data_IF_343990694300
#
_entry.id   IF_343990694300
#
_cell.length_a   1.000
_cell.length_b   1.000
_cell.length_c   1.000
_cell.angle_alpha   90.00
_cell.angle_beta   90.00
_cell.angle_gamma   90.00
#
_symmetry.space_group_name_H-M   'P 1'
#
loop_
_entity.id
_entity.type
_entity.pdbx_description
1 polymer ?
#
# COMPACT_ATOMS: atom_id res chain seq x y z
N UNK A 1 53.44 45.22 -0.22
CA UNK A 1 52.62 45.28 0.89
C UNK A 1 52.83 45.55 2.20
N UNK A 2 53.02 43.94 2.80
CA UNK A 2 53.47 43.86 4.00
C UNK A 2 54.79 44.64 4.63
N UNK A 3 55.88 44.47 3.79
CA UNK A 3 57.00 45.24 4.24
C UNK A 3 56.94 46.49 5.11
N UNK A 4 56.59 47.50 4.31
CA UNK A 4 56.04 48.50 4.69
C UNK A 4 55.19 48.71 6.22
N UNK A 5 54.60 47.85 6.39
CA UNK A 5 53.68 47.95 7.77
C UNK A 5 54.19 47.78 8.99
N UNK A 6 55.72 47.06 8.51
CA UNK A 6 56.71 46.40 9.68
C UNK A 6 57.26 47.63 10.13
N UNK A 7 57.87 48.22 9.15
CA UNK A 7 58.86 49.86 9.39
C UNK A 7 58.06 50.22 10.02
N UNK A 8 57.26 51.21 9.62
CA UNK A 8 56.23 51.94 10.23
C UNK A 8 55.57 51.27 11.89
N UNK A 9 55.47 50.08 11.81
CA UNK A 9 55.24 49.87 13.49
C UNK A 9 56.56 50.04 14.57
N UNK A 10 57.60 49.74 13.99
CA UNK A 10 58.65 49.79 14.89
C UNK A 10 58.98 51.25 14.61
N UNK A 11 58.90 52.45 14.16
CA UNK A 11 59.01 53.71 14.29
C UNK A 11 58.36 54.65 15.16
N UNK A 12 56.90 53.91 15.30
CA UNK A 12 55.43 54.04 16.22
C UNK A 12 56.11 54.26 17.37
N UNK A 13 56.79 52.99 17.84
CA UNK A 13 57.15 52.14 19.13
C UNK A 13 58.32 52.82 20.06
N UNK A 14 59.21 53.09 19.16
CA UNK A 14 60.27 54.67 19.58
C UNK A 14 60.29 55.61 19.57
N UNK A 15 58.99 56.04 19.35
CA UNK A 15 58.27 57.56 19.34
C UNK A 15 58.05 57.52 20.73
N UNK A 16 56.29 56.46 21.43
CA UNK A 16 56.24 56.32 22.71
C UNK A 16 57.09 56.45 23.44
N UNK A 17 58.33 55.71 24.03
CA UNK A 17 59.47 55.74 24.50
C UNK A 17 60.08 56.95 25.05
N UNK A 18 59.89 57.76 24.00
CA UNK A 18 60.61 59.21 24.29
C UNK A 18 59.57 60.10 25.50
N UNK A 19 58.57 59.77 25.07
CA UNK A 19 57.53 60.30 25.62
C UNK A 19 57.57 60.25 27.51
N UNK A 20 57.78 59.19 27.81
CA UNK A 20 57.87 59.12 29.60
C UNK A 20 58.99 59.52 30.49
N UNK A 21 58.56 59.56 31.25
CA UNK A 21 59.26 60.24 32.34
C UNK A 21 60.35 58.69 32.80
N UNK A 22 61.59 59.26 33.39
CA UNK A 22 62.98 58.84 33.27
C UNK A 22 62.80 57.89 34.44
N UNK A 23 61.57 57.68 35.33
CA UNK A 23 61.87 56.52 36.07
C UNK A 23 60.80 55.52 35.82
N UNK A 24 60.08 55.76 34.32
CA UNK A 24 58.99 54.81 33.57
C UNK A 24 59.66 53.97 33.02
N UNK A 25 60.67 54.76 31.86
CA UNK A 25 61.59 54.74 31.07
C UNK A 25 62.81 53.62 31.57
N UNK A 26 62.77 53.86 32.88
CA UNK A 26 63.97 52.92 34.04
C UNK A 26 63.61 51.36 33.83
N UNK A 27 62.25 51.25 34.04
CA UNK A 27 61.30 50.38 34.58
C UNK A 27 60.84 49.64 33.20
N UNK A 28 60.88 50.05 32.62
CA UNK A 28 59.98 49.06 31.09
C UNK A 28 61.71 48.78 30.59
N UNK A 29 62.29 49.78 30.38
CA UNK A 29 64.08 48.80 29.95
C UNK A 29 64.15 47.71 30.98
N UNK A 30 64.00 47.76 32.33
CA UNK A 30 64.34 46.13 33.07
C UNK A 30 63.48 45.64 32.79
N UNK A 31 62.16 45.54 32.28
CA UNK A 31 61.13 44.41 31.96
C UNK A 31 61.77 44.17 30.61
N UNK A 32 61.81 45.09 30.04
CA UNK A 32 62.33 44.38 28.37
C UNK A 32 63.83 43.68 28.38
N UNK A 33 64.68 43.84 29.47
CA UNK A 33 66.20 43.54 29.48
C UNK A 33 65.39 41.94 30.18
N UNK A 34 64.80 41.71 31.54
CA UNK A 34 64.33 41.00 31.55
C UNK A 34 64.04 39.74 31.32
N UNK A 35 62.87 40.12 30.08
CA UNK A 35 62.22 39.59 28.84
C UNK A 35 63.22 39.18 28.02
N UNK A 36 64.83 39.62 27.77
CA UNK A 36 65.57 39.68 26.80
C UNK A 36 66.09 38.11 27.40
N UNK A 37 66.50 38.25 28.51
CA UNK A 37 67.65 37.89 29.29
C UNK A 37 66.94 36.28 29.59
N UNK A 38 66.03 35.87 30.07
CA UNK A 38 64.82 35.08 29.94
C UNK A 38 64.74 34.10 28.84
N UNK A 39 65.10 34.76 27.29
CA UNK A 39 64.96 34.61 26.10
C UNK A 39 66.32 33.61 25.82
N UNK A 40 67.42 34.75 25.87
CA UNK A 40 69.18 34.51 25.94
C UNK A 40 69.55 33.29 26.94
N UNK A 41 69.11 33.13 27.86
CA UNK A 41 69.22 32.25 28.97
C UNK A 41 68.60 30.70 28.47
N UNK A 42 67.41 31.13 27.90
CA UNK A 42 66.74 29.76 27.23
C UNK A 42 67.06 29.16 26.06
N UNK A 43 67.96 30.21 25.13
CA UNK A 43 68.70 29.75 24.10
C UNK A 43 70.38 29.14 24.34
N UNK A 44 70.92 29.76 25.32
CA UNK A 44 71.99 29.30 25.87
C UNK A 44 72.42 27.81 26.07
N UNK A 45 71.13 27.56 27.10
CA UNK A 45 71.39 26.01 27.08
C UNK A 45 70.58 25.15 26.25
N UNK A 46 70.70 25.41 25.06
CA UNK A 46 69.98 24.69 23.84
C UNK A 46 71.16 24.87 23.36
N UNK A 47 72.51 24.39 23.42
CA UNK A 47 73.54 23.90 22.70
C UNK A 47 73.05 23.08 21.48
N UNK A 48 73.35 23.68 20.23
CA UNK A 48 72.70 22.79 19.38
C UNK A 48 73.45 21.36 19.28
N UNK A 49 72.52 20.27 19.38
CA UNK A 49 72.84 18.54 19.02
C UNK A 49 72.10 18.84 17.91
N UNK A 50 72.84 19.32 17.22
CA UNK A 50 72.95 19.41 15.22
C UNK A 50 73.33 17.70 15.58
N UNK A 51 71.87 16.93 14.75
CA UNK A 51 72.21 15.21 14.94
C UNK A 51 73.29 15.56 13.50
N UNK A 52 74.14 14.51 13.68
CA UNK A 52 74.93 13.63 12.66
C UNK A 52 73.66 13.67 11.36
N UNK A 53 74.52 13.82 10.43
CA UNK A 53 73.23 13.56 8.81
C UNK A 53 73.84 12.27 9.40
N UNK A 54 73.09 11.46 9.31
CA UNK A 54 73.17 9.65 8.56
C UNK A 54 72.79 10.24 6.96
N UNK A 55 73.63 10.24 6.39
CA UNK A 55 73.73 10.96 4.88
C UNK A 55 72.47 9.78 3.93
N UNK A 56 71.67 8.72 4.86
CA UNK A 56 71.22 7.36 4.30
C UNK A 56 70.13 7.59 3.99
N UNK A 57 69.01 8.68 4.83
CA UNK A 57 68.23 8.86 4.74
C UNK A 57 67.44 9.53 3.20
N UNK A 58 66.88 8.72 2.42
CA UNK A 58 66.33 9.32 1.40
C UNK A 58 65.32 10.59 1.42
N UNK A 59 65.60 11.98 0.31
CA UNK A 59 64.98 13.17 0.37
C UNK A 59 63.58 12.97 0.65
N UNK A 60 62.76 11.92 0.10
CA UNK A 60 61.51 11.59 0.67
C UNK A 60 60.93 11.46 1.98
N UNK A 61 62.21 10.48 2.90
CA UNK A 61 61.82 10.18 4.17
C UNK A 61 61.26 11.11 4.33
N UNK A 62 62.72 12.45 3.98
CA UNK A 62 62.46 13.71 5.21
C UNK A 62 61.60 14.73 4.71
N UNK A 63 60.96 14.70 3.70
CA UNK A 63 59.73 14.97 3.44
C UNK A 63 58.50 14.50 4.08
N UNK A 64 58.25 13.12 3.84
CA UNK A 64 57.36 12.52 4.71
C UNK A 64 57.47 12.95 6.50
N UNK A 65 58.52 12.70 7.26
CA UNK A 65 58.29 13.52 8.56
C UNK A 65 58.12 14.84 8.57
N UNK A 66 58.66 15.96 7.92
CA UNK A 66 58.21 16.71 8.00
C UNK A 66 56.65 17.35 7.57
N UNK A 67 55.96 16.45 6.44
CA UNK A 67 54.70 16.57 6.33
C UNK A 67 53.66 15.94 7.93
N UNK A 68 54.26 14.77 8.38
CA UNK A 68 53.67 14.21 9.49
C UNK A 68 53.83 15.30 10.71
N UNK A 69 54.96 16.39 10.85
CA UNK A 69 55.04 17.13 11.70
C UNK A 69 54.01 18.23 11.60
N UNK A 70 53.91 18.70 10.32
CA UNK A 70 53.19 19.59 9.57
C UNK A 70 51.48 19.22 10.05
N UNK A 71 51.19 18.27 10.18
CA UNK A 71 49.99 17.74 10.33
C UNK A 71 49.61 18.14 12.06
N UNK A 72 48.50 19.26 11.87
CA UNK A 72 47.67 19.40 13.41
C UNK A 72 46.09 19.22 13.44
N UNK A 73 46.17 18.08 12.16
CA UNK A 73 44.47 17.58 12.23
C UNK A 73 44.26 16.51 13.24
N UNK A 74 44.75 15.87 13.76
CA UNK A 74 44.68 14.74 14.70
C UNK A 74 43.85 13.34 14.54
N UNK A 75 43.90 13.54 13.13
CA UNK A 75 43.06 12.31 12.55
C UNK A 75 43.78 10.99 12.28
N UNK A 76 43.23 10.22 12.43
CA UNK A 76 44.39 8.98 11.87
C UNK A 76 44.58 8.98 10.82
N UNK A 77 45.85 8.56 9.80
CA UNK A 77 46.17 8.32 8.66
C UNK A 77 44.76 8.02 7.34
N UNK A 78 44.44 7.31 7.86
CA UNK A 78 43.32 6.58 7.32
C UNK A 78 41.89 7.67 6.79
N UNK A 79 41.50 8.34 8.29
CA UNK A 79 40.34 9.26 7.86
C UNK A 79 40.72 10.59 7.45
N UNK A 80 42.04 10.90 7.31
CA UNK A 80 42.80 11.99 6.65
C UNK A 80 42.71 12.24 5.52
N UNK A 81 43.17 10.63 4.73
CA UNK A 81 43.25 10.04 3.46
C UNK A 81 41.94 9.97 2.96
N UNK A 82 40.98 9.44 3.19
CA UNK A 82 39.23 9.99 3.13
C UNK A 82 38.88 11.30 2.79
N UNK A 83 39.50 12.18 3.77
CA UNK A 83 39.20 13.79 3.61
C UNK A 83 40.14 14.01 2.04
N UNK A 84 40.73 13.94 1.71
CA UNK A 84 42.01 14.28 0.32
C UNK A 84 41.31 13.46 -0.74
N UNK A 85 40.35 12.61 -0.84
CA UNK A 85 40.29 11.37 -1.93
C UNK A 85 41.69 10.67 -2.04
N UNK A 86 42.20 10.22 -1.19
CA UNK A 86 43.87 9.51 -1.42
C UNK A 86 42.97 7.63 -0.66
N UNK A 87 43.75 7.02 -1.44
CA UNK A 87 43.93 5.68 -0.85
C UNK A 87 43.47 5.51 0.99
N UNK A 88 42.53 4.96 1.51
CA UNK A 88 42.90 4.94 3.03
C UNK A 88 43.48 3.73 3.72
N UNK A 89 43.23 2.97 2.93
CA UNK A 89 44.36 1.74 3.76
C UNK A 89 45.22 1.15 2.98
N UNK A 90 46.44 1.42 3.37
CA UNK A 90 47.20 0.42 2.49
C UNK A 90 47.25 -0.59 2.60
N UNK A 91 46.93 -1.58 3.96
CA UNK A 91 46.73 -3.50 3.90
C UNK A 91 45.28 -3.68 4.16
N UNK A 92 45.01 -4.47 4.30
CA UNK A 92 43.56 -4.41 5.06
C UNK A 92 43.19 -5.11 6.31
N UNK A 93 42.50 -4.12 6.59
CA UNK A 93 42.32 -4.11 8.69
C UNK A 93 41.43 -5.05 9.05
N UNK A 94 40.48 -5.25 7.79
CA UNK A 94 38.89 -6.32 8.42
C UNK A 94 38.63 -6.96 7.10
N UNK A 95 38.05 -8.08 7.27
CA UNK A 95 37.96 -8.99 6.18
C UNK A 95 36.82 -8.69 5.56
N UNK A 96 36.09 -7.36 5.72
CA UNK A 96 35.09 -6.31 4.39
C UNK A 96 36.23 -6.14 3.40
N UNK A 97 37.60 -5.75 3.41
CA UNK A 97 38.67 -5.39 2.63
C UNK A 97 39.12 -6.18 2.08
N UNK A 98 39.21 -7.67 2.03
CA UNK A 98 39.53 -8.71 1.44
C UNK A 98 38.20 -9.12 0.14
N UNK A 99 36.69 -8.49 0.09
CA UNK A 99 35.72 -9.27 -0.54
C UNK A 99 36.37 -8.47 -1.73
N UNK A 100 35.72 -9.23 -2.81
CA UNK A 100 35.56 -8.52 -4.22
C UNK A 100 34.45 -7.21 -4.31
N UNK A 101 33.65 -6.99 -3.39
CA UNK A 101 32.91 -5.90 -3.32
C UNK A 101 33.52 -4.69 -3.03
N UNK A 102 34.51 -4.80 -2.11
CA UNK A 102 35.25 -3.78 -1.21
C UNK A 102 36.11 -3.51 -2.14
N UNK A 103 36.91 -4.34 -2.76
CA UNK A 103 38.25 -3.93 -4.37
C UNK A 103 37.24 -3.64 -5.41
N UNK A 104 36.13 -3.97 -5.56
CA UNK A 104 35.75 -3.05 -7.14
C UNK A 104 35.36 -1.49 -6.54
N UNK A 105 34.60 -1.49 -4.85
CA UNK A 105 34.10 -0.12 -4.47
C UNK A 105 35.46 0.67 -4.60
N UNK A 106 36.87 0.74 -4.04
CA UNK A 106 37.95 1.28 -4.03
C UNK A 106 38.78 1.43 -5.19
N UNK A 107 38.66 0.39 -6.41
CA UNK A 107 38.86 0.77 -7.55
C UNK A 107 37.96 1.83 -8.30
N UNK A 108 36.61 1.85 -8.20
CA UNK A 108 35.62 3.00 -8.75
C UNK A 108 35.68 4.37 -8.02
N UNK A 109 36.72 4.49 -6.57
CA UNK A 109 36.60 5.70 -6.31
C UNK A 109 37.92 6.49 -6.65
N UNK A 110 39.09 5.36 -6.48
CA UNK A 110 40.23 6.31 -6.74
C UNK A 110 41.40 5.68 -8.00
N UNK A 111 40.46 4.84 -9.02
CA UNK A 111 40.59 3.87 -10.39
C UNK A 111 41.73 3.18 -9.53
N UNK A 112 43.00 3.49 -10.74
CA UNK A 112 44.49 2.69 -10.73
C UNK A 112 45.21 2.60 -9.54
N UNK A 113 45.27 3.95 -8.56
CA UNK A 113 45.94 4.15 -7.57
C UNK A 113 45.78 3.13 -6.52
N UNK A 114 44.54 2.47 -6.45
CA UNK A 114 43.85 1.64 -5.93
C UNK A 114 44.87 0.37 -5.78
N UNK A 115 45.91 0.10 -6.74
CA UNK A 115 46.10 -1.23 -6.72
C UNK A 115 45.45 -2.25 -7.44
N UNK A 116 44.23 -2.14 -7.59
CA UNK A 116 43.31 -3.37 -7.81
C UNK A 116 43.44 -3.55 -9.40
N UNK A 117 43.19 -5.06 -9.71
CA UNK A 117 43.07 -5.34 -11.02
C UNK A 117 41.70 -5.20 -11.55
N UNK A 118 41.89 -4.63 -12.50
CA UNK A 118 40.38 -4.11 -13.45
C UNK A 118 39.94 -5.70 -13.90
N UNK A 119 40.04 -6.42 -13.80
CA UNK A 119 39.76 -8.18 -14.18
C UNK A 119 39.04 -8.56 -13.04
N UNK A 120 39.03 -7.99 -11.79
CA UNK A 120 37.87 -8.53 -10.70
C UNK A 120 36.68 -7.59 -11.00
N UNK A 121 36.46 -6.58 -11.57
CA UNK A 121 35.03 -5.80 -11.59
C UNK A 121 34.05 -6.73 -12.57
N UNK A 122 34.52 -7.54 -13.47
CA UNK A 122 33.65 -8.44 -14.60
C UNK A 122 33.51 -9.50 -13.55
N UNK A 123 32.27 -10.25 -13.61
CA UNK A 123 31.32 -11.38 -12.85
C UNK A 123 32.27 -12.82 -13.78
N UNK A 124 32.36 -13.36 -12.25
CA UNK A 124 33.59 -14.85 -12.98
C UNK A 124 32.12 -15.84 -13.77
N UNK A 125 32.93 -16.51 -14.65
CA UNK A 125 32.43 -17.23 -15.62
C UNK A 125 31.00 -18.34 -14.99
N UNK A 126 31.43 -18.63 -13.58
CA UNK A 126 30.08 -19.40 -12.27
C UNK A 126 29.05 -17.64 -12.04
N UNK A 127 29.79 -17.16 -11.66
CA UNK A 127 28.55 -16.22 -11.62
C UNK A 127 27.27 -15.67 -12.54
N UNK A 128 28.22 -15.56 -13.81
CA UNK A 128 27.35 -15.37 -15.12
C UNK A 128 26.53 -16.67 -15.20
N UNK A 129 26.79 -17.59 -14.90
CA UNK A 129 26.13 -19.02 -14.98
C UNK A 129 24.62 -19.08 -14.46
N UNK A 130 24.71 -18.59 -13.35
CA UNK A 130 24.15 -18.65 -12.10
C UNK A 130 22.78 -17.17 -12.23
N UNK A 131 23.58 -16.46 -12.86
CA UNK A 131 22.88 -14.87 -12.99
C UNK A 131 21.90 -16.01 -14.27
N UNK A 132 21.95 -16.49 -15.37
CA UNK A 132 20.85 -16.95 -16.16
C UNK A 132 20.47 -17.70 -15.65
N UNK A 133 20.62 -19.14 -14.96
CA UNK A 133 19.72 -19.78 -14.31
C UNK A 133 18.66 -18.76 -13.28
N UNK A 134 18.94 -18.20 -12.81
CA UNK A 134 17.81 -16.94 -11.78
C UNK A 134 17.05 -16.22 -12.66
N UNK A 135 17.57 -15.98 -14.05
CA UNK A 135 17.08 -15.21 -14.54
C UNK A 135 16.10 -16.22 -15.45
N UNK A 136 16.08 -17.24 -15.88
CA UNK A 136 15.33 -17.96 -16.69
C UNK A 136 14.26 -18.74 -15.05
N UNK A 137 14.45 -18.88 -14.27
CA UNK A 137 13.30 -19.27 -12.96
C UNK A 137 12.68 -18.01 -12.83
N UNK A 138 13.17 -16.98 -12.57
CA UNK A 138 12.61 -16.01 -11.90
C UNK A 138 11.65 -15.14 -13.01
N UNK A 139 12.42 -15.36 -14.13
CA UNK A 139 11.25 -14.53 -15.58
C UNK A 139 11.14 -15.54 -16.66
N UNK A 140 10.76 -16.44 -16.30
CA UNK A 140 10.41 -17.45 -17.47
C UNK A 140 9.77 -17.10 -19.14
N UNK A 141 9.28 -16.25 -19.44
CA UNK A 141 8.62 -15.86 -20.15
C UNK A 141 9.39 -15.06 -20.82
N UNK A 142 9.32 -14.36 -22.03
CA UNK A 142 9.84 -13.11 -23.05
C UNK A 142 9.06 -12.07 -23.19
N UNK A 143 9.27 -10.77 -23.15
CA UNK A 143 8.49 -9.97 -23.61
C UNK A 143 7.93 -10.27 -24.41
N UNK A 144 7.94 -10.65 -26.01
CA UNK A 144 6.61 -10.83 -26.81
C UNK A 144 5.78 -12.11 -26.31
N UNK A 145 6.43 -12.75 -25.16
CA UNK A 145 5.26 -14.12 -24.96
C UNK A 145 3.83 -13.35 -23.63
N UNK A 146 4.74 -12.61 -22.83
CA UNK A 146 3.50 -11.56 -21.98
C UNK A 146 2.97 -10.52 -23.19
N UNK A 147 3.14 -9.91 -23.91
CA UNK A 147 2.15 -9.59 -24.59
C UNK A 147 1.30 -10.33 -25.20
N UNK A 148 1.27 -11.70 -25.81
CA UNK A 148 0.50 -12.81 -26.31
C UNK A 148 -0.36 -12.46 -25.22
N UNK A 149 0.01 -13.32 -23.88
CA UNK A 149 -0.68 -13.36 -22.92
C UNK A 149 -1.45 -12.60 -22.39
N UNK A 150 -1.00 -11.14 -22.33
CA UNK A 150 -1.56 -9.69 -21.93
C UNK A 150 -2.84 -9.79 -22.79
N UNK A 151 -2.69 -10.04 -24.48
CA UNK A 151 -3.82 -10.06 -25.17
C UNK A 151 -4.85 -11.03 -24.74
N UNK A 152 -4.30 -12.21 -24.75
CA UNK A 152 -5.18 -13.24 -24.66
C UNK A 152 -6.27 -12.79 -23.33
N UNK A 153 -6.02 -12.43 -22.35
CA UNK A 153 -6.65 -12.56 -21.26
C UNK A 153 -7.37 -10.92 -21.92
N UNK A 154 -7.01 -9.90 -21.92
CA UNK A 154 -7.90 -8.91 -22.03
C UNK A 154 -9.39 -9.68 -23.60
N UNK A 155 -8.83 -10.43 -24.15
CA UNK A 155 -10.05 -10.88 -25.12
C UNK A 155 -11.26 -11.72 -24.58
N UNK A 156 -10.74 -12.28 -23.60
CA UNK A 156 -11.12 -13.40 -22.56
C UNK A 156 -11.88 -12.60 -21.95
N UNK A 157 -11.65 -11.80 -21.15
CA UNK A 157 -12.35 -10.74 -20.03
C UNK A 157 -13.45 -10.26 -21.08
N UNK A 158 -13.61 -9.60 -22.26
CA UNK A 158 -14.11 -8.87 -23.13
C UNK A 158 -15.30 -9.98 -23.29
N UNK A 159 -14.86 -11.15 -23.89
CA UNK A 159 -15.88 -12.07 -24.42
C UNK A 159 -16.99 -13.04 -22.90
N UNK A 160 -16.17 -12.63 -22.18
CA UNK A 160 -16.97 -12.79 -20.51
C UNK A 160 -18.19 -11.63 -20.33
N UNK A 161 -17.56 -10.20 -20.98
CA UNK A 161 -18.34 -9.19 -20.34
C UNK A 161 -19.49 -9.24 -21.38
N UNK A 162 -19.26 -9.58 -22.83
CA UNK A 162 -20.33 -10.03 -23.67
C UNK A 162 -21.20 -10.78 -23.24
N UNK A 163 -20.64 -11.87 -22.83
CA UNK A 163 -22.19 -13.14 -21.90
C UNK A 163 -22.70 -12.50 -21.16
N UNK A 164 -21.72 -11.65 -20.21
CA UNK A 164 -22.65 -10.91 -19.00
C UNK A 164 -24.16 -10.40 -19.39
N UNK A 165 -23.46 -8.95 -20.57
CA UNK A 165 -24.66 -8.36 -20.60
C UNK A 165 -25.23 -8.84 -21.49
N UNK A 166 -25.12 -10.06 -22.97
CA UNK A 166 -26.42 -10.55 -23.51
C UNK A 166 -27.36 -11.10 -22.65
N UNK A 167 -26.71 -11.84 -21.34
CA UNK A 167 -27.55 -12.33 -20.26
C UNK A 167 -28.20 -11.48 -19.21
N UNK A 168 -27.95 -10.06 -18.97
CA UNK A 168 -28.71 -9.27 -18.65
C UNK A 168 -29.67 -8.44 -19.49
N UNK A 169 -29.43 -8.48 -20.92
CA UNK A 169 -30.10 -7.64 -21.72
C UNK A 169 -31.45 -8.74 -22.25
N UNK A 170 -31.23 -9.93 -21.80
CA UNK A 170 -32.31 -11.06 -21.84
C UNK A 170 -33.13 -11.28 -20.74
N UNK A 171 -32.71 -10.85 -19.31
CA UNK A 171 -33.51 -11.09 -18.22
C UNK A 171 -34.10 -9.72 -18.40
N UNK A 172 -33.48 -8.41 -18.56
CA UNK A 172 -34.46 -6.95 -19.02
C UNK A 172 -35.51 -7.27 -19.73
N UNK A 173 -35.70 -8.34 -21.17
CA UNK A 173 -36.84 -8.18 -21.89
C UNK A 173 -37.90 -9.11 -21.01
N UNK A 174 -37.60 -9.88 -20.30
CA UNK A 174 -38.58 -10.75 -19.08
C UNK A 174 -38.81 -10.10 -18.01
N UNK A 175 -38.27 -8.68 -17.60
CA UNK A 175 -38.46 -7.83 -16.50
C UNK A 175 -39.99 -7.35 -16.35
N UNK A 176 -40.49 -7.04 -17.44
CA UNK A 176 -42.07 -6.48 -17.73
C UNK A 176 -43.25 -7.61 -17.38
N UNK A 177 -42.56 -8.72 -17.56
CA UNK A 177 -43.75 -10.16 -17.66
C UNK A 177 -43.48 -10.41 -16.00
N UNK A 178 -42.24 -10.46 -15.53
CA UNK A 178 -42.49 -10.55 -14.03
C UNK A 178 -42.98 -9.52 -12.87
N UNK A 179 -42.91 -8.08 -13.52
CA UNK A 179 -43.77 -6.91 -12.74
C UNK A 179 -44.99 -7.27 -12.86
N UNK A 180 -45.39 -7.69 -14.10
CA UNK A 180 -47.05 -8.00 -14.04
C UNK A 180 -47.22 -9.10 -13.71
N UNK A 181 -46.85 -10.19 -13.45
CA UNK A 181 -47.01 -11.70 -12.50
C UNK A 181 -46.70 -11.07 -11.12
N UNK A 182 -46.04 -10.51 -10.66
CA UNK A 182 -45.94 -10.07 -9.55
C UNK A 182 -47.43 -9.12 -8.91
N UNK A 183 -47.16 -8.07 -9.66
CA UNK A 183 -48.84 -6.86 -9.40
C UNK A 183 -49.82 -8.03 -9.68
N UNK A 184 -50.15 -9.24 -10.25
CA UNK A 184 -50.87 -9.50 -10.35
C UNK A 184 -51.62 -10.76 -9.30
N UNK A 185 -50.17 -11.33 -7.99
CA UNK A 185 -49.92 -11.49 -7.54
C UNK A 185 -50.39 -11.42 -5.95
N UNK A 186 -50.13 -9.69 -5.89
CA UNK A 186 -50.43 -8.70 -4.85
C UNK A 186 -51.45 -8.37 -5.07
N UNK A 187 -52.23 -7.95 -6.04
CA UNK A 187 -54.11 -7.50 -6.32
C UNK A 187 -54.61 -9.32 -5.68
N UNK A 188 -54.49 -10.04 -6.16
CA UNK A 188 -54.95 -11.48 -5.33
C UNK A 188 -54.77 -11.72 -4.23
N UNK A 189 -53.58 -11.56 -3.51
CA UNK A 189 -53.50 -11.49 -1.79
C UNK A 189 -54.59 -10.29 -1.88
N UNK A 190 -54.27 -9.19 -2.33
CA UNK A 190 -55.27 -7.91 -1.49
C UNK A 190 -56.83 -8.27 -1.55
N UNK A 191 -57.07 -8.55 -2.60
CA UNK A 191 -58.57 -8.91 -2.66
C UNK A 191 -59.00 -10.27 -2.06
N UNK A 192 -58.28 -11.62 -1.63
CA UNK A 192 -58.52 -12.41 -0.76
C UNK A 192 -58.47 -11.83 0.29
N UNK A 193 -57.57 -10.76 1.03
CA UNK A 193 -57.64 -10.64 2.49
C UNK A 193 -58.55 -9.52 2.50
N UNK A 194 -59.19 -8.66 1.91
CA UNK A 194 -60.42 -7.94 1.53
C UNK A 194 -61.45 -8.30 2.11
N UNK A 195 -61.92 -9.51 1.08
CA UNK A 195 -62.60 -10.12 1.13
C UNK A 195 -62.80 -11.06 2.48
N UNK A 196 -61.76 -11.62 2.51
CA UNK A 196 -61.40 -12.07 4.74
C UNK A 196 -62.04 -10.80 5.40
N UNK A 197 -61.56 -10.18 5.40
CA UNK A 197 -61.72 -8.79 5.95
C UNK A 197 -63.24 -8.68 6.11
N UNK A 198 -64.06 -8.19 5.20
CA UNK A 198 -65.63 -8.20 5.03
C UNK A 198 -66.12 -9.13 5.29
N UNK A 199 -66.11 -10.41 5.31
CA UNK A 199 -66.35 -11.89 5.46
C UNK A 199 -66.55 -11.24 7.17
N UNK A 200 -65.45 -11.43 8.10
CA UNK A 200 -65.39 -11.23 8.85
C UNK A 200 -66.18 -9.99 9.77
N UNK A 201 -66.40 -8.59 8.98
CA UNK A 201 -67.07 -7.77 9.70
C UNK A 201 -68.92 -7.76 9.88
N UNK A 202 -69.26 -8.48 8.77
CA UNK A 202 -70.57 -9.29 8.15
C UNK A 202 -71.01 -10.27 9.44
N UNK A 203 -69.72 -11.08 9.68
CA UNK A 203 -70.60 -11.85 11.00
C UNK A 203 -70.22 -11.38 12.35
N UNK A 204 -69.19 -10.03 12.38
CA UNK A 204 -69.10 -9.35 13.69
C UNK A 204 -70.72 -8.60 13.45
N UNK A 205 -71.06 -8.01 12.65
CA UNK A 205 -72.33 -7.15 12.62
C UNK A 205 -73.63 -8.09 13.07
N UNK A 206 -73.86 -9.46 12.56
CA UNK A 206 -74.69 -9.92 12.31
C UNK A 206 -74.65 -10.76 13.68
N UNK A 207 -73.51 -10.84 14.47
CA UNK A 207 -73.63 -11.39 16.32
C UNK A 207 -73.57 -9.78 16.90
N UNK A 208 -73.55 -9.00 16.35
CA UNK A 208 -74.13 -7.32 17.42
C UNK A 208 -75.41 -6.70 17.29
N UNK A 209 -76.17 -7.34 15.88
CA UNK A 209 -77.29 -7.62 15.87
C UNK A 209 -78.61 -8.14 16.60
N UNK A 210 -77.68 -9.63 17.05
CA UNK A 210 -78.50 -10.44 17.46
C UNK A 210 -77.75 -10.28 19.40
N UNK A 211 -77.39 -9.66 19.94
CA UNK A 211 -77.45 -8.93 21.08
C UNK A 211 -77.77 -7.75 21.33
N UNK A 212 -78.08 -7.00 20.41
CA UNK A 212 -78.74 -5.44 20.11
C UNK A 212 -77.72 -4.07 21.41
N UNK A 213 -76.92 -4.40 22.02
CA UNK A 213 -76.05 -4.04 22.73
C UNK A 213 -74.85 -3.56 22.40
N UNK A 214 -73.33 -2.64 22.75
CA UNK A 214 -72.24 -2.60 22.22
C UNK A 214 -71.53 -3.23 22.99
N UNK A 215 -71.47 -4.56 22.56
CA UNK A 215 -70.58 -5.79 22.86
C UNK A 215 -68.93 -5.32 22.60
N UNK A 216 -68.22 -5.90 23.64
CA UNK A 216 -66.68 -5.57 23.11
C UNK A 216 -66.41 -6.68 22.48
N UNK A 217 -65.74 -7.13 21.24
CA UNK A 217 -65.25 -8.37 20.81
C UNK A 217 -64.34 -9.12 21.40
N UNK A 218 -63.92 -8.83 22.74
CA UNK A 218 -62.80 -9.27 23.88
C UNK A 218 -63.35 -10.42 24.86
N UNK A 219 -64.54 -10.39 25.21
CA UNK A 219 -65.93 -11.36 26.01
C UNK A 219 -66.32 -12.15 25.53
N UNK A 220 -66.22 -13.39 26.49
CA UNK A 220 -66.26 -14.37 25.82
C UNK A 220 -67.20 -14.94 25.56
N UNK A 221 -68.58 -14.11 25.77
CA UNK A 221 -69.71 -14.76 25.22
C UNK A 221 -70.08 -14.80 23.75
N UNK A 222 -69.16 -13.42 23.25
CA UNK A 222 -69.30 -13.05 22.34
C UNK A 222 -67.83 -14.03 21.14
N UNK A 223 -67.14 -14.35 21.91
CA UNK A 223 -66.56 -15.71 20.87
C UNK A 223 -67.18 -17.01 20.91
N UNK A 224 -67.64 -17.40 21.74
CA UNK A 224 -68.63 -17.99 21.73
C UNK A 224 -70.21 -18.37 21.18
N UNK A 225 -70.41 -17.01 20.93
CA UNK A 225 -71.26 -17.00 19.63
C UNK A 225 -70.94 -16.96 18.52
N UNK A 226 -70.12 -15.70 18.14
CA UNK A 226 -69.09 -16.01 16.86
C UNK A 226 -68.58 -17.53 16.29
N UNK A 227 -68.39 -17.94 17.39
CA UNK A 227 -68.00 -19.78 16.65
C UNK A 227 -68.48 -20.91 16.28
N UNK A 228 -69.88 -20.03 17.24
CA UNK A 228 -71.34 -20.85 17.02
C UNK A 228 -72.14 -20.58 15.20
N UNK A 229 -71.76 -19.24 15.03
CA UNK A 229 -72.33 -18.61 13.85
C UNK A 229 -71.09 -19.14 12.48
N UNK A 230 -69.90 -18.79 12.99
CA UNK A 230 -68.35 -19.55 11.38
C UNK A 230 -68.82 -20.59 12.02
N UNK A 231 -69.27 -21.70 12.52
CA UNK A 231 -69.65 -23.61 12.35
C UNK A 231 -70.84 -23.16 11.30
N UNK A 232 -72.06 -22.82 11.14
CA UNK A 232 -73.14 -22.93 10.85
C UNK A 232 -72.63 -22.48 9.18
N UNK A 233 -72.26 -21.17 8.65
CA UNK A 233 -71.31 -20.20 7.90
C UNK A 233 -70.43 -21.40 6.88
N UNK A 234 -69.88 -22.05 7.84
CA UNK A 234 -68.79 -23.67 7.37
C UNK A 234 -69.51 -24.59 6.58
N UNK A 235 -70.48 -24.59 7.69
CA UNK A 235 -71.61 -25.99 7.37
C UNK A 235 -71.98 -25.68 5.84
N UNK A 236 -72.62 -24.15 5.99
CA UNK A 236 -73.13 -23.80 4.70
C UNK A 236 -72.99 -23.67 3.40
N UNK A 237 -71.26 -23.25 3.49
CA UNK A 237 -70.15 -23.08 2.59
C UNK A 237 -69.86 -24.51 2.09
N UNK A 238 -69.82 -25.47 3.09
CA UNK A 238 -69.09 -27.29 2.38
C UNK A 238 -70.58 -27.37 1.43
N UNK A 239 -71.96 -27.65 2.22
CA UNK A 239 -72.95 -27.95 1.28
C UNK A 239 -72.77 -27.24 -0.43
N UNK A 240 -72.63 -25.93 -0.17
CA UNK A 240 -72.49 -24.96 -1.86
C UNK A 240 -71.58 -25.94 -2.68
N UNK A 241 -70.26 -25.92 -1.59
CA UNK A 241 -69.38 -26.69 -2.65
C UNK A 241 -69.63 -27.61 -2.96
N UNK A 242 -70.29 -28.81 -2.32
CA UNK A 242 -70.12 -29.72 -2.82
C UNK A 242 -71.56 -30.08 -3.74
N UNK A 243 -72.69 -29.06 -3.95
CA UNK A 243 -73.69 -28.93 -4.80
C UNK A 243 -73.13 -28.09 -6.14
N UNK A 244 -72.11 -27.22 -6.16
CA UNK A 244 -71.34 -26.98 -7.31
C UNK A 244 -70.19 -27.95 -7.91
N UNK A 245 -69.56 -28.77 -6.92
CA UNK A 245 -68.77 -29.97 -7.46
C UNK A 245 -69.72 -30.64 -8.06
N UNK A 246 -70.77 -30.83 -7.46
CA UNK A 246 -72.00 -32.24 -8.32
C UNK A 246 -72.42 -31.56 -9.73
N UNK A 247 -72.61 -30.16 -9.88
CA UNK A 247 -73.51 -29.46 -10.55
C UNK A 247 -72.06 -29.29 -11.78
N UNK A 248 -71.14 -29.41 -11.59
CA UNK A 248 -70.05 -29.25 -12.64
C UNK A 248 -70.02 -31.00 -13.42
N UNK A 249 -69.73 -31.95 -12.36
CA UNK A 249 -69.82 -33.32 -12.49
C UNK A 249 -70.65 -33.77 -13.47
N UNK A 250 -71.94 -33.28 -13.21
CA UNK A 250 -73.71 -33.01 -14.04
C UNK A 250 -73.57 -32.58 -15.49
N UNK A 251 -72.73 -31.55 -15.31
CA UNK A 251 -72.28 -30.70 -16.96
C UNK A 251 -71.45 -31.28 -17.93
N UNK A 252 -70.10 -32.19 -17.23
CA UNK A 252 -69.09 -32.81 -17.87
C UNK A 252 -69.95 -34.13 -18.19
N UNK A 253 -70.37 -34.86 -17.90
CA UNK A 253 -71.20 -35.87 -18.37
C UNK A 253 -72.19 -35.77 -19.30
N UNK A 254 -73.10 -34.66 -18.92
CA UNK A 254 -73.71 -33.74 -20.31
C UNK A 254 -72.82 -34.06 -21.51
N UNK A 255 -71.71 -33.09 -21.45
CA UNK A 255 -71.17 -32.23 -22.38
C UNK A 255 -70.23 -33.86 -23.34
N UNK A 256 -69.91 -34.67 -22.06
CA UNK A 256 -69.93 -36.42 -23.18
C UNK A 256 -70.57 -37.04 -23.49
N UNK A 257 -71.98 -37.06 -23.00
CA UNK A 257 -73.06 -37.43 -23.77
C UNK A 257 -73.41 -36.75 -25.05
N UNK A 258 -73.12 -35.71 -24.91
CA UNK A 258 -73.56 -34.92 -26.41
C UNK A 258 -72.77 -34.59 -27.23
N UNK A 259 -71.14 -35.05 -27.13
CA UNK A 259 -70.60 -35.66 -27.65
C UNK A 259 -70.48 -37.00 -28.48
N UNK A 260 -70.77 -37.72 -27.92
CA UNK A 260 -70.83 -38.91 -28.12
C UNK A 260 -72.24 -39.05 -28.68
N UNK A 261 -73.51 -38.56 -28.64
CA UNK A 261 -74.54 -38.49 -29.66
C UNK A 261 -74.27 -37.42 -30.99
N UNK A 262 -73.31 -37.03 -31.07
CA UNK A 262 -73.19 -36.21 -32.03
C UNK A 262 -71.71 -36.70 -32.64
N UNK A 263 -70.98 -37.73 -31.92
CA UNK A 263 -70.31 -38.69 -32.69
C UNK A 263 -71.15 -39.89 -33.56
N UNK A 264 -72.24 -40.25 -33.12
CA UNK A 264 -72.68 -41.48 -33.33
C UNK A 264 -74.06 -40.93 -34.85
N UNK A 265 -74.47 -39.50 -35.04
CA UNK A 265 -75.27 -38.42 -35.91
C UNK A 265 -74.44 -38.71 -37.17
N UNK A 266 -72.81 -38.36 -37.08
CA UNK A 266 -72.12 -38.08 -38.31
C UNK A 266 -71.98 -39.41 -38.24
N UNK A 267 -71.82 -40.44 -37.71
CA UNK A 267 -71.78 -41.94 -38.86
C UNK A 267 -72.84 -42.58 -39.87
N UNK A 268 -74.01 -41.93 -39.10
CA UNK A 268 -75.14 -42.54 -39.70
C UNK A 268 -75.53 -41.55 -41.28
N UNK A 269 -75.08 -40.34 -41.31
CA UNK A 269 -74.67 -39.87 -42.86
C UNK A 269 -74.14 -39.99 -43.86
N UNK A 270 -72.92 -41.01 -43.66
CA UNK A 270 -71.79 -41.03 -44.52
C UNK A 270 -71.61 -42.58 -44.84
N UNK A 271 -73.08 -43.22 -44.62
CA UNK A 271 -73.29 -44.60 -45.49
C UNK A 271 -74.51 -44.38 -46.25
#
# INVERSE_FOLDING_TARGET
SQSVYFITMNTLAKRSLNALNPHEKSRLLLRLNVCVSKRNFEISTREEKLPEVQENESIQERELEIERIRDKSRLKPHHRNMLFNKLPYSQPMTESHLTVKYNRKMYGRYGSESGVNPGIMWPTKTDVALRKEYEKVAYPFTIQQLVIQAKTEIEQKELDNQKIHERVIANLAKLESWKKDLQEKIAKQEAVALAAKEKKDKLIEEVRRHFGFTVDPRDEKFKEMLAVKEKEQKKKDKQARLDERERKAIAKLMAKNEALLSSTNNADRNS
#
